data_IF_128795671436
#
_entry.id   IF_128795671436
#
_cell.length_a   1.000
_cell.length_b   1.000
_cell.length_c   1.000
_cell.angle_alpha   90.00
_cell.angle_beta   90.00
_cell.angle_gamma   90.00
#
_symmetry.space_group_name_H-M   'P 1'
#
loop_
_entity.id
_entity.type
_entity.pdbx_description
1 polymer ?
#
# COMPACT_ATOMS: atom_id res chain seq x y z
N UNK A 1 20.53 8.14 8.02
CA UNK A 1 19.37 8.38 6.70
C UNK A 1 18.14 9.50 7.64
N UNK A 2 18.28 10.66 7.54
CA UNK A 2 17.78 11.92 7.72
C UNK A 2 16.16 11.56 7.56
N UNK A 3 15.30 11.59 8.86
CA UNK A 3 14.08 11.72 7.91
C UNK A 3 13.33 13.38 7.04
N UNK A 4 12.28 13.39 6.46
CA UNK A 4 11.95 14.62 6.05
C UNK A 4 11.95 16.22 7.03
N UNK A 5 11.73 15.54 8.48
CA UNK A 5 11.65 16.67 9.01
C UNK A 5 13.10 16.86 9.25
N UNK A 6 13.89 15.88 10.03
CA UNK A 6 15.02 16.05 10.60
C UNK A 6 16.16 16.76 9.36
N UNK A 7 16.13 16.64 7.87
CA UNK A 7 16.83 17.59 6.82
C UNK A 7 16.18 19.05 6.57
N UNK A 8 14.79 18.82 6.97
CA UNK A 8 14.32 20.73 6.68
C UNK A 8 15.26 21.40 7.52
N UNK A 9 14.91 21.12 9.12
CA UNK A 9 15.60 22.05 10.45
C UNK A 9 16.78 22.29 8.97
N UNK A 10 18.16 21.55 8.93
CA UNK A 10 19.34 21.77 8.78
C UNK A 10 19.72 22.65 7.32
N UNK A 11 18.36 22.10 6.18
CA UNK A 11 18.67 22.31 4.67
C UNK A 11 19.02 24.03 4.30
N UNK A 12 18.31 24.51 5.43
CA UNK A 12 19.11 26.11 4.68
C UNK A 12 20.80 26.39 5.15
N UNK A 13 21.10 25.49 6.10
CA UNK A 13 22.57 26.01 6.49
C UNK A 13 23.88 25.34 5.80
N UNK A 14 23.05 24.05 5.16
CA UNK A 14 23.22 22.98 3.98
C UNK A 14 23.42 24.01 2.61
N UNK A 15 22.98 24.09 2.33
CA UNK A 15 22.62 24.91 0.81
C UNK A 15 23.45 26.43 1.51
N UNK A 16 23.71 27.23 2.28
CA UNK A 16 24.25 28.22 2.09
C UNK A 16 25.79 27.62 2.21
N UNK A 17 26.31 26.52 2.84
CA UNK A 17 27.63 26.06 3.17
C UNK A 17 27.82 25.16 1.49
N UNK A 18 27.31 24.28 0.50
CA UNK A 18 27.39 23.62 0.30
C UNK A 18 26.99 24.39 -1.32
N UNK A 19 27.26 25.06 -2.44
CA UNK A 19 27.11 25.82 -3.16
C UNK A 19 26.79 24.67 -4.53
N UNK A 20 27.20 23.70 -4.81
CA UNK A 20 27.13 22.64 -5.54
C UNK A 20 26.08 21.42 -5.24
N UNK A 21 24.87 21.90 -5.29
CA UNK A 21 23.73 20.85 -4.78
C UNK A 21 23.74 19.14 -5.76
N UNK A 22 24.65 19.46 -6.68
CA UNK A 22 25.09 17.67 -7.22
C UNK A 22 25.62 16.91 -6.43
N UNK A 23 26.40 17.40 -5.12
CA UNK A 23 26.66 17.15 -4.42
C UNK A 23 26.22 16.75 -2.99
N UNK A 24 24.90 17.46 -2.74
CA UNK A 24 23.86 16.79 -1.73
C UNK A 24 23.54 15.66 -1.85
N UNK A 25 22.97 14.98 -0.80
CA UNK A 25 22.47 13.73 -0.89
C UNK A 25 20.79 14.00 -1.02
N UNK A 26 20.09 12.88 -1.64
CA UNK A 26 18.60 12.62 -1.88
C UNK A 26 17.86 12.90 -0.35
N UNK A 27 18.86 12.30 0.74
CA UNK A 27 18.14 12.49 1.72
C UNK A 27 18.35 13.91 2.67
N UNK A 28 19.44 14.51 2.19
CA UNK A 28 18.98 16.31 2.15
C UNK A 28 18.33 17.35 1.64
N UNK A 29 18.05 16.52 0.08
CA UNK A 29 17.47 17.44 -0.87
C UNK A 29 15.96 17.39 -0.63
N UNK A 30 15.27 16.12 0.65
CA UNK A 30 14.18 16.39 0.71
C UNK A 30 14.01 17.17 1.53
N UNK A 31 14.53 17.61 2.62
CA UNK A 31 14.74 19.13 3.34
C UNK A 31 14.21 20.13 2.77
N UNK A 32 13.96 20.87 1.37
CA UNK A 32 13.91 21.46 1.00
C UNK A 32 12.25 22.44 1.10
N UNK A 33 11.95 23.62 1.89
CA UNK A 33 11.00 23.99 2.43
C UNK A 33 10.93 25.54 1.34
N UNK A 34 9.65 25.84 1.61
CA UNK A 34 8.97 27.29 0.82
C UNK A 34 9.64 28.20 1.65
N UNK A 35 10.16 28.58 2.69
CA UNK A 35 10.84 28.91 3.91
C UNK A 35 12.26 29.51 3.12
N UNK A 36 12.91 28.50 2.91
CA UNK A 36 14.03 28.21 2.72
C UNK A 36 13.96 29.42 1.04
N UNK A 37 13.15 28.61 0.34
CA UNK A 37 13.14 28.83 -1.35
C UNK A 37 12.75 30.96 -1.29
N UNK A 38 12.18 30.95 -0.61
CA UNK A 38 12.03 32.50 -0.62
C UNK A 38 13.32 33.31 -0.57
N UNK A 39 14.12 32.71 0.24
CA UNK A 39 15.56 33.77 0.37
C UNK A 39 16.36 33.39 -1.02
N UNK A 40 16.25 32.50 -2.14
CA UNK A 40 17.30 32.01 -2.99
C UNK A 40 16.61 32.90 -4.52
N UNK A 41 17.22 32.98 -5.08
CA UNK A 41 17.47 33.80 -6.54
C UNK A 41 16.76 32.35 -7.23
N UNK A 42 15.71 32.95 -7.89
CA UNK A 42 14.84 31.95 -8.99
C UNK A 42 15.79 31.26 -9.54
N UNK A 43 16.71 31.39 -10.55
CA UNK A 43 17.56 30.55 -11.21
C UNK A 43 17.89 29.66 -10.20
N UNK A 44 18.57 29.96 -9.11
CA UNK A 44 19.20 29.08 -8.40
C UNK A 44 17.87 27.64 -7.78
N UNK A 45 16.75 27.96 -7.41
CA UNK A 45 15.47 27.51 -7.06
C UNK A 45 15.42 26.15 -8.40
N UNK A 46 15.47 26.71 -9.55
CA UNK A 46 15.56 25.89 -10.92
C UNK A 46 16.37 24.98 -10.64
N UNK A 47 17.89 25.56 -10.36
CA UNK A 47 19.11 24.49 -10.58
C UNK A 47 18.74 22.94 -9.39
N UNK A 48 18.32 23.53 -8.31
CA UNK A 48 18.22 22.94 -7.02
C UNK A 48 17.04 21.66 -7.84
N UNK A 49 15.79 22.54 -8.68
CA UNK A 49 14.30 21.55 -8.61
C UNK A 49 15.27 20.36 -9.89
N UNK A 50 16.04 20.56 -10.72
CA UNK A 50 16.45 19.76 -11.93
C UNK A 50 17.73 18.53 -11.19
N UNK A 51 18.11 19.15 -10.24
CA UNK A 51 19.20 18.34 -9.01
C UNK A 51 18.04 17.41 -8.37
N UNK A 52 16.99 17.60 -7.53
CA UNK A 52 16.35 16.82 -7.13
C UNK A 52 15.76 15.98 -8.28
N UNK A 53 15.42 16.55 -9.35
CA UNK A 53 15.03 15.60 -10.75
C UNK A 53 15.76 14.05 -11.01
N UNK A 54 17.17 14.98 -11.10
CA UNK A 54 17.89 13.62 -10.95
C UNK A 54 18.27 12.78 -10.24
N UNK A 55 18.25 13.04 -9.05
CA UNK A 55 17.99 12.12 -7.99
C UNK A 55 17.18 11.67 -7.43
N UNK A 56 16.29 11.63 -8.54
CA UNK A 56 14.67 11.31 -7.67
C UNK A 56 14.19 11.80 -6.34
N UNK A 57 14.11 13.20 -5.75
CA UNK A 57 13.74 13.31 -4.88
C UNK A 57 12.13 13.24 -3.93
N UNK A 58 11.96 12.49 -3.69
CA UNK A 58 10.16 12.89 -2.91
C UNK A 58 9.94 13.86 -2.59
N UNK A 59 9.04 14.82 -3.27
CA UNK A 59 8.62 15.85 -2.30
C UNK A 59 7.30 15.72 -1.91
N UNK A 60 7.25 16.89 -0.85
CA UNK A 60 5.29 16.50 -0.51
C UNK A 60 4.76 17.93 -1.54
N UNK A 61 3.10 17.82 -1.09
CA UNK A 61 2.40 18.76 -1.93
C UNK A 61 2.51 20.06 -1.83
N UNK A 62 2.92 20.44 -0.41
CA UNK A 62 3.47 21.83 0.18
C UNK A 62 4.53 22.20 -0.86
N UNK A 63 5.27 21.33 -0.57
CA UNK A 63 6.92 21.70 -0.88
C UNK A 63 6.62 21.98 -2.54
N UNK A 64 5.88 20.72 -3.48
CA UNK A 64 5.68 21.04 -4.89
C UNK A 64 5.23 22.25 -5.22
N UNK A 65 4.13 22.52 -4.76
CA UNK A 65 2.67 23.94 -4.90
C UNK A 65 4.14 25.15 -4.54
N UNK A 66 4.59 25.61 -3.39
CA UNK A 66 5.79 26.32 -3.63
C UNK A 66 6.73 26.26 -4.58
N UNK A 67 7.49 24.91 -4.80
CA UNK A 67 8.12 24.91 -6.20
C UNK A 67 7.91 25.42 -7.40
N UNK A 68 7.06 25.04 -7.54
CA UNK A 68 6.05 25.84 -8.61
C UNK A 68 5.98 27.06 -9.30
N UNK A 69 5.54 27.59 -7.98
CA UNK A 69 5.56 29.34 -7.82
C UNK A 69 6.73 29.82 -8.20
N UNK A 70 7.82 29.11 -7.50
CA UNK A 70 9.29 29.78 -7.19
C UNK A 70 10.05 29.67 -9.39
N UNK A 71 9.67 28.67 -9.37
CA UNK A 71 9.97 27.86 -10.63
C UNK A 71 9.36 28.86 -11.83
N UNK A 72 8.59 29.45 -11.64
CA UNK A 72 7.49 29.98 -13.08
C UNK A 72 7.67 31.40 -12.58
N UNK A 73 8.29 31.58 -11.42
CA UNK A 73 8.34 33.71 -11.17
C UNK A 73 9.23 34.43 -12.76
N UNK A 74 9.64 33.69 -12.96
CA UNK A 74 10.56 34.63 -14.32
C UNK A 74 9.90 34.46 -15.68
N UNK A 75 8.55 33.41 -15.18
CA UNK A 75 8.39 32.84 -16.75
C UNK A 75 8.24 31.48 -16.50
N UNK A 76 7.50 30.91 -17.69
CA UNK A 76 7.50 29.32 -18.03
C UNK A 76 8.56 28.94 -18.36
N UNK A 77 9.66 28.14 -17.61
CA UNK A 77 10.93 27.31 -18.25
C UNK A 77 10.16 26.40 -19.77
N UNK A 78 11.18 26.61 -20.54
CA UNK A 78 11.03 26.22 -21.78
C UNK A 78 11.42 24.48 -21.73
N UNK A 79 12.21 24.03 -20.31
CA UNK A 79 12.81 22.50 -20.10
C UNK A 79 11.87 21.57 -18.56
N UNK A 80 10.67 21.94 -18.88
CA UNK A 80 10.03 21.64 -17.92
C UNK A 80 9.91 20.31 -17.26
N UNK A 81 10.85 19.32 -18.43
CA UNK A 81 11.45 18.09 -18.90
C UNK A 81 12.27 17.40 -17.95
N UNK A 82 13.00 18.88 -18.04
CA UNK A 82 14.32 18.69 -16.99
C UNK A 82 14.06 19.05 -15.34
N UNK A 83 12.43 19.13 -15.26
CA UNK A 83 12.08 19.09 -13.50
C UNK A 83 11.23 18.02 -13.07
N UNK A 84 10.92 18.05 -11.56
CA UNK A 84 10.61 16.78 -11.59
C UNK A 84 9.07 16.94 -11.57
N UNK A 85 8.79 15.03 -12.34
CA UNK A 85 7.62 15.26 -12.85
C UNK A 85 6.11 15.17 -12.13
N UNK A 86 6.07 15.35 -10.63
CA UNK A 86 5.64 15.57 -9.46
C UNK A 86 4.73 17.31 -9.71
N UNK A 87 5.58 18.25 -10.17
CA UNK A 87 5.84 19.55 -10.81
C UNK A 87 4.33 19.83 -11.30
N UNK A 88 4.40 19.07 -12.69
CA UNK A 88 3.04 19.18 -13.42
C UNK A 88 1.55 18.42 -13.12
N UNK A 89 1.64 18.06 -12.05
CA UNK A 89 0.19 17.90 -11.34
C UNK A 89 0.00 19.54 -10.77
N UNK A 90 0.70 20.41 -10.40
CA UNK A 90 0.22 21.83 -10.30
C UNK A 90 0.42 22.63 -11.63
N UNK A 91 0.65 21.90 -12.83
CA UNK A 91 0.21 23.35 -13.55
C UNK A 91 -0.77 22.50 -14.61
N UNK A 92 -0.84 24.00 -15.74
CA UNK A 92 -2.46 23.41 -16.76
C UNK A 92 -1.46 22.39 -17.91
N UNK A 93 -1.93 22.31 -18.63
CA UNK A 93 -1.36 21.65 -20.23
C UNK A 93 -0.89 22.87 -20.60
N UNK A 94 -1.43 24.15 -20.66
CA UNK A 94 -0.88 25.49 -21.30
C UNK A 94 0.39 25.80 -21.52
N UNK A 95 0.57 25.55 -19.70
CA UNK A 95 2.14 25.65 -19.73
C UNK A 95 3.22 25.17 -20.07
N UNK A 96 2.70 23.99 -20.72
CA UNK A 96 4.16 22.92 -21.11
C UNK A 96 4.34 23.27 -22.75
N UNK A 97 3.12 24.17 -22.87
CA UNK A 97 3.35 24.11 -24.39
C UNK A 97 4.54 24.79 -25.31
N UNK A 98 5.55 25.17 -24.61
CA UNK A 98 7.30 25.58 -24.96
C UNK A 98 7.90 24.61 -24.54
N UNK A 99 7.61 23.54 -24.06
CA UNK A 99 8.25 22.31 -23.49
C UNK A 99 8.13 21.36 -24.54
N UNK A 100 6.67 21.12 -24.68
CA UNK A 100 6.24 20.09 -25.56
C UNK A 100 4.90 19.65 -25.87
N UNK A 101 4.49 18.56 -26.45
CA UNK A 101 3.46 18.31 -26.72
C UNK A 101 2.41 18.01 -25.62
N UNK A 102 0.68 17.74 -26.04
CA UNK A 102 -0.08 17.80 -25.19
C UNK A 102 -0.22 16.35 -24.69
N UNK A 103 0.28 14.95 -25.42
CA UNK A 103 0.86 13.71 -25.28
C UNK A 103 1.93 13.62 -24.60
N UNK A 104 2.81 14.36 -24.95
CA UNK A 104 4.04 14.42 -23.50
C UNK A 104 4.01 14.96 -22.35
N UNK A 105 3.43 15.58 -21.81
CA UNK A 105 2.79 16.39 -20.86
C UNK A 105 2.48 15.28 -19.78
N UNK A 106 1.17 14.85 -20.81
CA UNK A 106 0.26 13.51 -19.69
C UNK A 106 0.92 12.52 -19.53
N UNK A 107 1.96 12.37 -20.60
CA UNK A 107 2.97 10.94 -20.50
C UNK A 107 3.96 11.24 -18.91
N UNK A 108 4.40 12.05 -18.33
CA UNK A 108 5.29 12.56 -17.65
C UNK A 108 4.59 12.61 -16.14
N UNK A 109 2.99 13.45 -16.69
CA UNK A 109 2.25 13.58 -15.41
C UNK A 109 1.72 12.02 -14.66
N UNK A 110 1.51 10.75 -16.22
CA UNK A 110 1.18 9.99 -15.98
C UNK A 110 2.55 9.03 -14.51
N UNK A 111 3.63 9.76 -14.79
CA UNK A 111 4.80 8.64 -13.90
C UNK A 111 4.57 9.31 -12.75
N UNK A 112 3.82 10.67 -12.46
CA UNK A 112 3.76 11.14 -11.37
C UNK A 112 3.03 10.55 -10.15
N UNK A 113 3.70 11.03 -8.82
CA UNK A 113 2.57 10.32 -7.61
C UNK A 113 1.05 10.93 -7.50
N UNK A 114 0.37 10.36 -7.87
CA UNK A 114 -1.71 11.02 -7.91
C UNK A 114 -1.78 11.30 -6.08
N UNK A 115 -0.79 10.72 -5.27
CA UNK A 115 -1.25 10.69 -4.38
C UNK A 115 -1.37 11.98 -3.47
N UNK A 116 -0.63 13.07 -4.23
CA UNK A 116 -0.35 14.30 -4.25
C UNK A 116 -1.15 14.88 -4.40
N UNK A 117 -2.37 14.52 -4.71
CA UNK A 117 -3.59 15.74 -4.95
C UNK A 117 -4.61 14.22 -4.15
N UNK A 118 -5.72 14.94 -3.76
CA UNK A 118 -6.39 14.14 -2.69
C UNK A 118 -7.20 13.85 -4.38
N UNK A 119 -7.55 12.39 -4.09
CA UNK A 119 -8.25 11.51 -5.05
C UNK A 119 -9.87 11.94 -5.80
N UNK A 120 -10.68 12.90 -4.60
CA UNK A 120 -11.66 13.58 -5.12
C UNK A 120 -11.80 15.03 -5.67
N UNK A 121 -10.36 15.25 -5.02
CA UNK A 121 -9.89 17.25 -5.33
C UNK A 121 -10.74 17.18 -7.29
N UNK A 122 -11.51 18.35 -7.03
CA UNK A 122 -11.47 19.31 -8.33
C UNK A 122 -10.44 19.17 -9.34
N UNK A 123 -8.60 19.12 -9.00
CA UNK A 123 -7.68 19.07 -9.57
C UNK A 123 -7.72 18.15 -10.07
N UNK A 124 -7.70 16.97 -9.13
CA UNK A 124 -7.64 15.74 -10.09
C UNK A 124 -8.35 15.49 -11.18
N UNK A 125 -9.91 15.53 -10.68
CA UNK A 125 -10.47 15.05 -11.60
C UNK A 125 -10.56 15.90 -12.97
N UNK A 126 -10.11 17.40 -12.99
CA UNK A 126 -10.01 17.95 -14.11
C UNK A 126 -8.44 17.59 -15.19
N UNK A 127 -7.46 17.51 -14.16
CA UNK A 127 -6.61 16.54 -15.30
C UNK A 127 -7.01 15.26 -15.73
N UNK A 128 -7.77 14.38 -15.07
CA UNK A 128 -8.00 13.44 -16.02
C UNK A 128 -8.64 14.03 -17.14
N UNK A 129 -9.74 14.89 -16.77
CA UNK A 129 -10.73 15.18 -18.08
C UNK A 129 -10.22 15.90 -19.18
N UNK A 130 -9.03 17.04 -18.45
CA UNK A 130 -7.88 17.02 -19.57
C UNK A 130 -6.60 16.00 -20.39
N UNK A 131 -6.55 15.46 -19.77
CA UNK A 131 -5.84 13.89 -20.18
C UNK A 131 -6.83 13.06 -21.20
N UNK A 132 -7.83 12.53 -21.05
CA UNK A 132 -9.17 12.18 -21.78
C UNK A 132 -9.28 13.06 -23.09
N UNK A 133 -9.27 14.35 -23.04
CA UNK A 133 -9.63 15.30 -24.35
C UNK A 133 -8.37 15.46 -25.18
N UNK A 134 -7.12 15.31 -24.53
CA UNK A 134 -5.75 15.30 -24.65
C UNK A 134 -5.71 14.44 -25.84
N UNK A 135 -5.69 12.87 -25.32
CA UNK A 135 -5.56 11.91 -25.92
C UNK A 135 -6.73 11.54 -27.20
N UNK A 136 -7.53 12.25 -26.70
CA UNK A 136 -8.99 11.74 -27.74
C UNK A 136 -9.30 10.39 -27.95
N UNK A 137 -9.59 10.50 -26.50
CA UNK A 137 -10.26 9.11 -26.06
C UNK A 137 -11.58 8.81 -26.72
N UNK A 138 -11.87 7.76 -27.40
CA UNK A 138 -13.50 7.84 -28.12
C UNK A 138 -14.39 7.08 -27.36
N UNK A 139 -15.21 7.63 -26.37
CA UNK A 139 -16.08 7.40 -25.71
C UNK A 139 -15.03 6.85 -24.35
N UNK A 140 -15.37 5.47 -23.92
CA UNK A 140 -14.62 4.95 -22.62
C UNK A 140 -13.71 4.15 -23.34
N UNK A 141 -13.36 3.95 -24.43
CA UNK A 141 -12.29 3.22 -25.47
C UNK A 141 -11.06 2.99 -25.37
N UNK A 142 -9.94 3.29 -24.20
CA UNK A 142 -8.56 3.08 -23.94
C UNK A 142 -8.04 2.06 -24.46
N UNK A 143 -7.10 2.32 -25.62
CA UNK A 143 -6.07 1.55 -26.07
C UNK A 143 -4.79 1.31 -25.56
N UNK A 144 -3.96 0.73 -25.69
CA UNK A 144 -2.87 0.17 -24.84
C UNK A 144 -1.49 1.62 -25.27
N UNK A 145 -1.79 2.62 -25.92
CA UNK A 145 -0.62 3.40 -26.24
C UNK A 145 -1.31 4.55 -24.93
N UNK A 146 -2.70 4.80 -24.98
CA UNK A 146 -3.36 6.14 -24.52
C UNK A 146 -3.08 5.24 -22.50
N UNK A 147 -3.38 4.05 -22.45
CA UNK A 147 -3.18 3.51 -21.03
C UNK A 147 -1.48 3.63 -20.88
N UNK A 148 -0.64 3.44 -21.42
CA UNK A 148 0.34 3.97 -20.83
C UNK A 148 0.83 5.36 -21.12
N UNK A 149 0.45 6.26 -21.92
CA UNK A 149 0.34 7.63 -21.27
C UNK A 149 -0.52 7.84 -20.12
N UNK A 150 -1.19 7.71 -20.12
CA UNK A 150 -2.18 8.01 -18.99
C UNK A 150 -1.44 7.37 -17.28
N UNK A 151 -0.83 6.24 -17.54
CA UNK A 151 0.36 5.74 -16.29
C UNK A 151 -0.72 6.11 -15.38
N UNK A 152 -0.68 6.18 -14.19
CA UNK A 152 -1.23 6.31 -12.93
C UNK A 152 -2.50 7.15 -12.84
N UNK A 153 -2.35 7.98 -13.59
CA UNK A 153 -4.23 8.31 -14.09
C UNK A 153 -5.50 7.46 -14.52
N UNK A 154 -4.79 6.10 -14.88
CA UNK A 154 -5.96 5.05 -14.99
C UNK A 154 -6.71 4.59 -13.44
N UNK A 155 -6.16 4.64 -12.45
CA UNK A 155 -6.55 4.47 -11.14
C UNK A 155 -7.57 5.64 -10.98
N UNK A 156 -8.21 6.23 -11.71
CA UNK A 156 -9.18 7.35 -11.28
C UNK A 156 -10.04 7.42 -12.38
N UNK A 157 -9.86 5.94 -13.11
CA UNK A 157 -10.72 5.64 -14.29
C UNK A 157 -11.87 5.28 -13.89
N UNK A 158 -13.19 5.67 -14.14
CA UNK A 158 -14.27 4.61 -13.71
C UNK A 158 -14.68 3.44 -14.30
N UNK A 159 -15.48 2.75 -13.76
CA UNK A 159 -15.59 1.42 -14.12
C UNK A 159 -16.45 0.83 -15.26
N UNK A 160 -16.74 1.44 -16.11
CA UNK A 160 -17.27 1.92 -17.53
C UNK A 160 -15.82 1.45 -18.68
N UNK A 161 -14.74 2.24 -18.07
CA UNK A 161 -13.12 2.43 -19.23
C UNK A 161 -12.86 0.72 -18.61
N UNK A 162 -12.95 0.84 -17.40
CA UNK A 162 -12.28 -0.75 -17.12
C UNK A 162 -13.35 -1.77 -17.87
N UNK A 163 -14.65 -1.85 -17.72
CA UNK A 163 -15.14 -3.25 -18.65
C UNK A 163 -15.20 -2.96 -19.86
N UNK A 164 -14.97 -1.77 -20.26
CA UNK A 164 -14.41 -1.53 -22.17
C UNK A 164 -13.13 -1.53 -22.49
N UNK A 165 -12.52 -1.57 -21.68
CA UNK A 165 -10.65 -1.29 -22.59
C UNK A 165 -9.88 -2.54 -20.99
N UNK A 166 -10.98 -3.70 -20.74
CA UNK A 166 -9.48 -4.31 -19.62
C UNK A 166 -8.80 -4.43 -20.11
N UNK A 167 -7.99 -4.98 -21.49
CA UNK A 167 -7.16 -6.15 -22.00
C UNK A 167 -5.70 -4.47 -21.78
N UNK A 168 -6.46 -3.69 -22.21
CA UNK A 168 -5.41 -2.33 -21.85
C UNK A 168 -4.87 -1.89 -20.40
N UNK A 169 -5.69 -1.98 -20.17
CA UNK A 169 -6.29 -1.17 -18.53
C UNK A 169 -4.83 -1.85 -17.61
N UNK A 170 -5.42 -3.20 -17.16
CA UNK A 170 -5.32 -4.24 -15.98
C UNK A 170 -4.04 -4.07 -15.74
N UNK A 171 -3.08 -4.66 -16.44
CA UNK A 171 -1.39 -4.11 -16.03
C UNK A 171 -1.15 -2.40 -15.50
N UNK A 172 -1.93 -1.80 -15.89
CA UNK A 172 -1.82 -0.11 -15.54
C UNK A 172 -2.44 -0.12 -14.32
N UNK A 173 -3.65 -0.83 -14.26
CA UNK A 173 -4.38 -0.94 -12.83
C UNK A 173 -3.60 -1.40 -11.87
N UNK A 174 -2.77 -2.34 -11.82
CA UNK A 174 -2.23 -3.14 -11.22
C UNK A 174 -0.62 -2.15 -10.16
N UNK A 175 -0.65 -1.11 -10.91
CA UNK A 175 0.24 -0.30 -10.38
C UNK A 175 -0.53 0.37 -8.65
N UNK A 176 -1.89 0.79 -9.29
CA UNK A 176 -2.92 1.48 -8.09
C UNK A 176 -2.40 0.66 -7.06
N UNK A 177 -2.46 1.73 -5.63
CA UNK A 177 -2.83 1.87 -4.11
C UNK A 177 -3.88 0.95 -3.88
N UNK A 178 -5.22 1.36 -4.52
CA UNK A 178 -6.16 1.44 -4.36
C UNK A 178 -7.71 2.00 -4.95
N UNK A 179 -8.45 0.89 -4.87
CA UNK A 179 -10.28 0.96 -6.20
C UNK A 179 -11.03 1.78 -5.44
N UNK A 180 -12.24 2.49 -6.06
CA UNK A 180 -13.68 2.46 -5.49
C UNK A 180 -14.63 1.43 -5.75
N UNK A 181 -15.24 1.23 -5.00
CA UNK A 181 -16.29 -0.32 -5.34
C UNK A 181 -16.79 -0.32 -6.75
N UNK A 182 -17.01 0.82 -7.37
CA UNK A 182 -17.28 0.61 -8.86
C UNK A 182 -16.61 -0.20 -9.72
N UNK A 183 -14.90 0.69 -9.66
CA UNK A 183 -13.83 -0.09 -10.46
C UNK A 183 -13.45 -1.71 -9.37
N UNK A 184 -13.76 -2.39 -8.70
CA UNK A 184 -13.40 -3.22 -8.08
C UNK A 184 -14.64 -4.44 -8.61
N UNK A 185 -15.54 -3.99 -8.65
CA UNK A 185 -16.57 -4.72 -9.09
C UNK A 185 -16.35 -4.79 -10.96
N UNK A 186 -16.01 -3.80 -11.46
CA UNK A 186 -15.35 -3.61 -12.70
C UNK A 186 -14.41 -4.23 -13.41
N UNK A 187 -13.13 -4.81 -12.17
CA UNK A 187 -12.43 -5.59 -12.38
C UNK A 187 -12.28 -6.41 -12.42
N UNK A 188 -13.25 -7.02 -11.27
CA UNK A 188 -13.90 -8.84 -10.99
C UNK A 188 -14.56 -8.97 -12.13
N UNK A 189 -15.37 -8.24 -12.51
CA UNK A 189 -16.41 -8.65 -13.63
C UNK A 189 -15.61 -9.69 -15.21
N UNK A 190 -14.16 -8.60 -15.33
CA UNK A 190 -13.41 -8.31 -16.58
C UNK A 190 -12.88 -9.64 -16.31
N UNK A 191 -12.01 -9.93 -15.26
CA UNK A 191 -11.21 -10.48 -14.78
C UNK A 191 -11.91 -12.46 -14.83
N UNK A 192 -13.06 -11.93 -14.70
CA UNK A 192 -13.97 -13.70 -14.04
C UNK A 192 -14.11 -13.73 -15.84
N UNK A 193 -14.41 -12.63 -16.78
CA UNK A 193 -15.34 -13.20 -18.14
C UNK A 193 -13.86 -13.90 -18.79
N UNK A 194 -12.64 -13.36 -18.29
CA UNK A 194 -11.78 -13.92 -19.49
C UNK A 194 -10.82 -13.41 -20.69
N UNK A 195 -11.84 -12.12 -20.71
CA UNK A 195 -11.78 -11.06 -22.11
C UNK A 195 -10.49 -10.19 -21.87
N UNK A 196 -9.54 -10.82 -21.83
CA UNK A 196 -8.83 -9.98 -20.89
C UNK A 196 -7.13 -10.30 -21.72
N UNK A 197 -6.04 -9.57 -21.91
CA UNK A 197 -5.19 -10.16 -22.38
C UNK A 197 -4.14 -11.06 -21.40
N UNK A 198 -4.76 -11.26 -20.27
CA UNK A 198 -3.99 -12.68 -18.90
C UNK A 198 -4.81 -13.67 -19.59
N UNK A 199 -6.15 -13.84 -20.10
CA UNK A 199 -6.79 -14.74 -20.11
C UNK A 199 -7.50 -14.85 -18.74
N UNK A 200 -8.78 -16.21 -19.14
CA UNK A 200 -9.48 -16.70 -17.81
C UNK A 200 -8.12 -17.01 -16.52
N UNK A 201 -8.91 -17.02 -15.55
CA UNK A 201 -8.18 -17.43 -14.23
C UNK A 201 -7.71 -19.03 -14.05
N UNK A 202 -7.82 -19.62 -14.83
CA UNK A 202 -7.32 -21.36 -14.92
C UNK A 202 -6.58 -21.23 -15.66
N UNK A 203 -5.90 -20.80 -16.70
CA UNK A 203 -5.13 -20.18 -17.77
C UNK A 203 -3.98 -19.49 -17.11
N UNK A 204 -3.93 -19.29 -15.66
CA UNK A 204 -3.03 -18.25 -15.22
C UNK A 204 -1.70 -18.98 -14.54
N UNK A 205 -0.69 -18.39 -14.77
CA UNK A 205 0.55 -18.43 -14.63
C UNK A 205 0.98 -17.94 -12.94
N UNK A 206 1.92 -18.62 -11.93
CA UNK A 206 2.47 -17.58 -11.37
C UNK A 206 3.12 -16.35 -11.58
N UNK A 207 3.63 -15.85 -13.22
CA UNK A 207 4.05 -14.84 -13.33
C UNK A 207 2.94 -13.54 -14.10
N UNK A 208 1.69 -14.11 -14.24
CA UNK A 208 0.46 -13.68 -14.44
C UNK A 208 -0.15 -13.08 -13.03
N UNK A 209 0.09 -13.92 -12.00
CA UNK A 209 -0.20 -13.10 -10.47
C UNK A 209 1.06 -12.59 -10.00
N UNK A 210 2.08 -12.52 -10.57
CA UNK A 210 3.04 -11.30 -10.59
C UNK A 210 2.53 -9.89 -10.62
N UNK A 211 2.58 -9.86 -12.04
CA UNK A 211 2.28 -9.10 -13.32
C UNK A 211 0.69 -8.27 -12.36
N UNK A 212 -0.06 -9.16 -12.07
CA UNK A 212 -1.68 -8.62 -11.48
C UNK A 212 -1.20 -8.17 -9.78
N UNK A 213 0.22 -8.62 -9.40
CA UNK A 213 -0.15 -8.31 -7.57
C UNK A 213 -0.60 -7.04 -7.15
N UNK A 214 -1.07 -6.29 -7.89
CA UNK A 214 -1.61 -4.92 -7.14
C UNK A 214 -3.52 -4.95 -7.48
N UNK A 215 -3.69 -6.24 -8.34
CA UNK A 215 -5.10 -6.70 -8.34
C UNK A 215 -5.11 -7.48 -7.27
N UNK A 216 -4.94 -8.25 -6.62
CA UNK A 216 -4.90 -9.07 -5.71
C UNK A 216 -6.12 -8.72 -4.72
N UNK A 217 -5.65 -7.45 -4.06
CA UNK A 217 -6.90 -6.72 -2.62
C UNK A 217 -7.92 -7.49 -3.28
N UNK A 218 -8.54 -6.97 -4.81
CA UNK A 218 -10.02 -6.51 -5.53
C UNK A 218 -10.25 -8.03 -5.57
N UNK A 219 -9.43 -9.42 -5.74
CA UNK A 219 -9.70 -10.40 -6.18
C UNK A 219 -10.66 -11.22 -5.17
N UNK A 220 -12.25 -11.90 -5.08
CA UNK A 220 -12.50 -12.60 -4.39
C UNK A 220 -12.73 -14.21 -4.45
N UNK A 221 -13.20 -14.71 -3.93
CA UNK A 221 -13.25 -16.16 -3.60
C UNK A 221 -13.67 -17.18 -5.26
N UNK A 222 -14.30 -16.41 -5.58
CA UNK A 222 -15.10 -17.12 -6.66
C UNK A 222 -13.70 -16.70 -8.33
N UNK A 223 -13.21 -15.73 -8.19
CA UNK A 223 -11.94 -15.51 -8.58
C UNK A 223 -10.77 -16.50 -8.44
N UNK A 224 -10.77 -16.63 -7.34
CA UNK A 224 -9.07 -17.67 -6.51
C UNK A 224 -9.51 -19.15 -6.69
N UNK A 225 -10.52 -19.78 -6.39
CA UNK A 225 -11.24 -21.29 -6.65
C UNK A 225 -11.09 -21.49 -8.07
N UNK A 226 -10.93 -20.73 -9.08
CA UNK A 226 -10.55 -21.05 -10.30
C UNK A 226 -9.13 -21.01 -10.73
N UNK A 227 -8.29 -20.49 -9.95
CA UNK A 227 -6.53 -20.20 -9.98
C UNK A 227 -6.56 -21.41 -9.93
N UNK A 228 -5.18 -22.53 -10.91
CA UNK A 228 -4.68 -23.54 -10.14
C UNK A 228 -3.97 -23.12 -8.63
N UNK A 229 -4.25 -24.66 -7.69
CA UNK A 229 -3.55 -24.56 -6.21
C UNK A 229 -2.48 -24.77 -6.70
N UNK A 230 -1.67 -25.06 -7.62
CA UNK A 230 -0.29 -25.93 -7.35
C UNK A 230 0.64 -24.40 -7.94
N UNK A 231 0.18 -23.35 -8.60
CA UNK A 231 0.12 -21.92 -9.40
C UNK A 231 0.22 -21.09 -7.88
N UNK A 232 -1.00 -21.18 -7.19
CA UNK A 232 -1.39 -20.16 -5.77
C UNK A 232 0.26 -20.86 -5.00
N UNK A 233 0.51 -22.06 -4.55
CA UNK A 233 1.31 -22.27 -4.27
C UNK A 233 3.12 -22.00 -4.48
N UNK A 234 2.94 -21.96 -5.68
CA UNK A 234 4.28 -21.77 -6.47
C UNK A 234 4.74 -20.25 -6.45
N UNK A 235 3.52 -19.39 -6.56
CA UNK A 235 3.83 -18.25 -6.34
C UNK A 235 4.03 -17.73 -5.14
N UNK A 236 3.47 -17.99 -3.83
CA UNK A 236 3.63 -17.44 -2.58
C UNK A 236 4.40 -18.07 -2.32
N UNK A 237 5.18 -18.88 -2.95
CA UNK A 237 7.15 -19.62 -2.12
C UNK A 237 7.77 -18.36 -2.48
N UNK A 238 7.72 -17.90 -3.73
CA UNK A 238 8.68 -17.39 -4.44
C UNK A 238 8.35 -15.60 -5.19
N UNK A 239 7.38 -15.48 -4.58
CA UNK A 239 7.10 -14.04 -4.94
C UNK A 239 6.20 -13.52 -3.63
N UNK A 240 5.72 -13.92 -2.58
CA UNK A 240 4.96 -13.35 -1.61
C UNK A 240 6.11 -12.40 -0.58
N UNK A 241 7.31 -13.13 -0.41
CA UNK A 241 8.34 -12.28 0.83
C UNK A 241 8.63 -10.92 -0.27
N UNK A 242 8.63 -11.09 -1.55
CA UNK A 242 9.01 -9.43 -1.83
C UNK A 242 7.44 -8.64 -2.56
N UNK A 243 6.63 -9.74 -2.25
CA UNK A 243 5.54 -8.98 -2.85
C UNK A 243 5.55 -7.45 -1.64
N UNK A 244 4.55 -6.80 -2.27
CA UNK A 244 3.73 -5.06 -1.34
C UNK A 244 2.56 -6.01 -0.92
N UNK A 245 2.32 -6.89 -0.78
CA UNK A 245 0.77 -7.08 -0.15
C UNK A 245 0.89 -7.25 1.11
N UNK A 246 -0.51 -6.78 1.94
CA UNK A 246 -0.47 -7.18 3.24
C UNK A 246 -0.30 -8.42 3.75
N UNK A 247 -0.21 -8.68 5.03
CA UNK A 247 -0.21 -10.06 5.25
C UNK A 247 -1.84 -10.48 5.19
N UNK A 248 -2.89 -9.55 5.82
CA UNK A 248 -3.87 -9.76 5.37
C UNK A 248 -4.84 -10.49 3.80
N UNK A 249 -3.56 -9.60 2.98
CA UNK A 249 -4.16 -10.12 1.53
C UNK A 249 -3.49 -11.03 1.35
N UNK A 250 -2.29 -11.55 1.85
CA UNK A 250 -1.25 -12.99 1.36
C UNK A 250 -3.01 -14.20 2.09
N UNK A 251 -3.29 -13.96 3.59
CA UNK A 251 -4.17 -14.93 3.89
C UNK A 251 -5.37 -15.39 2.88
N UNK A 252 -5.93 -14.24 2.05
CA UNK A 252 -6.91 -14.73 1.21
C UNK A 252 -6.20 -16.00 0.36
N UNK A 253 -5.07 -15.82 0.10
CA UNK A 253 -4.57 -16.85 -0.83
C UNK A 253 -4.35 -17.90 0.05
N UNK A 254 -4.03 -18.19 0.99
CA UNK A 254 -3.60 -19.28 1.82
C UNK A 254 -4.88 -19.73 2.45
N UNK A 255 -6.23 -19.44 2.29
CA UNK A 255 -7.36 -19.65 2.35
C UNK A 255 -7.92 -20.46 1.63
N UNK A 256 -7.29 -20.12 0.29
CA UNK A 256 -7.97 -20.93 -0.88
C UNK A 256 -7.23 -22.12 -1.01
N UNK A 257 -5.54 -22.25 -0.72
CA UNK A 257 -4.84 -23.59 -0.64
C UNK A 257 -5.33 -24.46 0.62
N UNK A 258 -5.78 -24.08 1.91
CA UNK A 258 -6.46 -24.88 3.01
C UNK A 258 -7.89 -25.74 2.24
N UNK A 259 -7.76 -27.25 2.87
CA UNK A 259 -8.59 -28.04 2.12
C UNK A 259 -10.10 -27.58 3.02
N UNK A 260 -11.22 -27.83 1.81
CA UNK A 260 -12.68 -27.13 2.71
C UNK A 260 -13.50 -28.02 3.77
N UNK A 261 -12.96 -29.06 3.71
CA UNK A 261 -13.05 -30.14 4.29
C UNK A 261 -12.22 -30.26 5.43
N UNK A 262 -12.67 -29.77 6.59
CA UNK A 262 -12.04 -29.54 8.36
C UNK A 262 -11.80 -31.54 8.44
N UNK A 263 -10.78 -32.06 8.36
CA UNK A 263 -10.89 -33.38 9.37
C UNK A 263 -11.09 -33.59 10.75
N UNK A 264 -11.82 -34.26 11.07
CA UNK A 264 -12.13 -35.10 12.26
C UNK A 264 -10.53 -35.38 13.34
N UNK A 265 -10.95 -34.51 14.76
CA UNK A 265 -9.50 -34.85 15.40
C UNK A 265 -8.18 -35.82 15.22
N UNK A 266 -7.56 -34.97 14.58
CA UNK A 266 -6.04 -35.23 13.98
C UNK A 266 -4.93 -35.01 15.18
N UNK A 267 -4.70 -35.54 15.88
CA UNK A 267 -3.58 -35.11 16.84
C UNK A 267 -2.29 -35.02 16.06
N UNK A 268 -1.93 -34.27 16.43
CA UNK A 268 -0.73 -33.03 15.81
C UNK A 268 0.70 -34.65 14.91
N UNK A 269 0.47 -34.41 13.81
CA UNK A 269 1.40 -35.38 13.04
C UNK A 269 2.81 -35.13 13.49
N UNK A 270 3.45 -36.16 13.53
CA UNK A 270 4.78 -36.04 13.96
C UNK A 270 5.88 -35.25 12.89
N UNK A 271 5.43 -35.77 11.99
CA UNK A 271 6.34 -34.26 10.75
C UNK A 271 5.87 -32.88 10.71
N UNK A 272 4.76 -32.73 11.59
CA UNK A 272 4.26 -31.06 11.57
C UNK A 272 4.33 -30.81 12.69
N UNK A 273 5.23 -31.20 13.65
CA UNK A 273 5.72 -30.48 14.82
C UNK A 273 6.45 -29.40 14.74
N UNK A 274 6.12 -28.08 15.38
CA UNK A 274 6.50 -26.78 14.85
C UNK A 274 8.44 -26.93 15.22
N UNK A 275 8.73 -27.17 14.49
CA UNK A 275 10.66 -26.87 15.09
C UNK A 275 11.00 -26.15 14.26
N UNK A 276 12.09 -24.73 14.64
CA UNK A 276 13.14 -24.50 13.72
C UNK A 276 12.89 -24.00 12.34
N UNK A 277 12.81 -25.51 11.62
CA UNK A 277 12.44 -26.09 10.41
C UNK A 277 11.24 -25.51 9.67
N UNK A 278 10.56 -25.60 10.70
CA UNK A 278 8.42 -25.10 10.17
C UNK A 278 9.03 -23.57 10.09
N UNK A 279 9.29 -23.27 11.50
CA UNK A 279 8.99 -21.45 11.27
C UNK A 279 9.99 -20.66 10.61
N UNK A 280 10.84 -21.08 9.88
CA UNK A 280 11.79 -20.46 8.89
C UNK A 280 11.10 -21.05 7.37
N UNK A 281 10.06 -21.61 7.20
CA UNK A 281 9.21 -21.95 6.20
C UNK A 281 8.06 -20.95 5.58
N UNK A 282 8.57 -19.72 4.48
CA UNK A 282 7.01 -19.43 4.75
C UNK A 282 5.52 -19.81 3.97
N UNK A 283 5.88 -21.32 3.80
CA UNK A 283 4.69 -21.91 3.54
C UNK A 283 4.32 -22.35 4.39
N UNK A 284 4.82 -22.01 5.54
CA UNK A 284 4.21 -22.68 6.83
C UNK A 284 2.73 -23.03 7.16
N UNK A 285 1.68 -21.59 6.43
CA UNK A 285 0.47 -21.43 6.71
C UNK A 285 -0.56 -22.40 5.86
N UNK A 286 0.10 -22.68 4.73
CA UNK A 286 -0.22 -23.45 4.29
C UNK A 286 -0.38 -25.72 4.30
N UNK A 287 0.29 -26.07 5.56
CA UNK A 287 0.62 -26.86 6.08
C UNK A 287 -0.29 -27.39 7.00
N UNK A 288 -0.97 -26.42 7.80
CA UNK A 288 -1.74 -27.15 8.55
C UNK A 288 -3.19 -26.41 8.31
N UNK A 289 -4.35 -27.13 8.58
CA UNK A 289 -5.59 -27.00 8.73
C UNK A 289 -5.90 -26.05 10.49
N UNK A 290 -6.69 -25.59 10.53
CA UNK A 290 -7.17 -24.66 11.76
C UNK A 290 -7.36 -26.06 13.04
N UNK A 291 -7.31 -27.38 12.87
CA UNK A 291 -7.58 -28.55 13.33
C UNK A 291 -5.86 -29.35 13.57
N UNK A 292 -4.93 -29.12 12.74
CA UNK A 292 -3.42 -29.90 12.55
C UNK A 292 -2.83 -28.38 13.69
N UNK A 293 -3.58 -26.94 13.37
CA UNK A 293 -2.31 -25.81 13.97
C UNK A 293 -3.09 -26.35 15.43
N UNK A 294 -4.32 -26.10 16.23
CA UNK A 294 -4.61 -25.74 17.20
C UNK A 294 -3.80 -27.80 18.22
N UNK A 295 -3.98 -28.83 17.48
CA UNK A 295 -3.24 -30.10 17.75
C UNK A 295 -1.85 -29.86 18.32
N UNK A 296 -1.02 -29.52 17.07
CA UNK A 296 0.51 -28.83 17.30
C UNK A 296 0.87 -27.74 18.09
N UNK A 297 -0.31 -26.59 18.00
CA UNK A 297 0.00 -25.55 19.92
C UNK A 297 0.16 -26.22 20.95
N UNK A 298 -0.76 -27.18 20.99
CA UNK A 298 -1.21 -27.87 22.56
C UNK A 298 0.53 -27.84 23.56
N UNK A 299 1.57 -28.29 23.02
CA UNK A 299 2.77 -28.51 23.52
C UNK A 299 3.59 -27.31 23.07
N UNK A 300 3.43 -25.99 22.60
CA UNK A 300 3.93 -25.27 22.13
C UNK A 300 3.93 -24.22 23.08
N UNK A 301 5.03 -23.24 24.04
CA UNK A 301 5.30 -22.56 25.11
C UNK A 301 5.45 -21.14 23.87
N UNK A 302 4.41 -20.27 24.74
CA UNK A 302 4.27 -18.92 24.12
C UNK A 302 5.60 -18.02 24.49
N UNK A 303 6.70 -18.47 23.63
CA UNK A 303 7.69 -17.69 24.18
C UNK A 303 8.19 -17.10 22.63
N UNK A 304 9.63 -16.31 22.55
CA UNK A 304 9.80 -15.58 21.21
C UNK A 304 9.26 -16.15 20.03
N UNK A 305 9.25 -17.60 19.66
CA UNK A 305 8.89 -18.13 18.51
C UNK A 305 7.59 -17.88 18.43
N UNK A 306 7.21 -18.21 19.21
CA UNK A 306 5.38 -17.94 18.82
C UNK A 306 5.20 -16.53 18.16
N UNK A 307 5.69 -15.58 18.40
CA UNK A 307 5.96 -13.91 18.47
C UNK A 307 6.14 -13.96 16.74
N UNK A 308 6.72 -15.25 16.38
CA UNK A 308 7.33 -15.11 14.71
C UNK A 308 6.68 -15.82 13.94
N UNK A 309 5.41 -16.84 14.83
CA UNK A 309 3.96 -17.18 14.15
C UNK A 309 3.09 -16.22 13.60
N UNK A 310 3.05 -14.88 14.26
CA UNK A 310 2.12 -13.79 14.26
C UNK A 310 2.14 -13.20 13.58
N UNK A 311 3.72 -13.31 12.57
CA UNK A 311 3.63 -12.26 11.52
C UNK A 311 3.39 -13.19 9.90
N UNK A 312 3.02 -14.46 10.56
CA UNK A 312 2.77 -15.29 9.12
C UNK A 312 0.86 -14.89 8.36
N UNK A 313 1.40 -14.94 7.10
CA UNK A 313 -0.42 -15.03 6.40
C UNK A 313 -1.49 -16.25 6.89
N UNK A 314 -1.72 -15.82 8.16
CA UNK A 314 -2.99 -17.32 8.35
C UNK A 314 -4.16 -16.87 7.96
N UNK A 315 -4.94 -17.89 7.60
CA UNK A 315 -6.39 -17.30 7.38
C UNK A 315 -7.40 -17.25 8.66
N UNK A 316 -8.18 -16.64 8.80
CA UNK A 316 -8.56 -15.96 9.89
C UNK A 316 -9.65 -17.16 11.07
N UNK A 317 -9.67 -18.86 10.21
CA UNK A 317 -9.76 -19.37 11.23
C UNK A 317 -8.49 -19.56 11.91
N UNK A 318 -7.13 -19.53 11.42
CA UNK A 318 -6.10 -20.10 11.79
C UNK A 318 -5.64 -19.04 12.76
N UNK A 319 -5.80 -18.01 12.43
CA UNK A 319 -5.85 -16.76 13.82
C UNK A 319 -6.59 -17.31 15.03
N UNK A 320 -7.79 -17.49 14.48
CA UNK A 320 -8.91 -17.65 15.83
C UNK A 320 -7.87 -18.47 17.28
N UNK A 321 -7.48 -19.62 16.27
CA UNK A 321 -6.57 -20.75 16.78
C UNK A 321 -5.88 -20.17 17.37
N UNK A 322 -4.71 -19.77 16.56
CA UNK A 322 -3.37 -18.98 17.66
C UNK A 322 -4.25 -17.50 19.24
N UNK A 323 -5.36 -16.66 18.68
CA UNK A 323 -5.83 -16.05 19.80
C UNK A 323 -6.43 -17.76 20.85
N UNK A 324 -6.50 -18.38 21.10
CA UNK A 324 -7.38 -19.26 21.35
C UNK A 324 -5.95 -19.93 22.31
N UNK A 325 -5.16 -20.03 21.77
CA UNK A 325 -3.82 -20.64 22.83
C UNK A 325 -3.42 -19.82 23.10
N UNK A 326 -3.74 -17.92 22.67
CA UNK A 326 -3.16 -17.02 23.66
C UNK A 326 -4.12 -16.91 24.80
N UNK A 327 -5.49 -17.40 24.60
CA UNK A 327 -6.39 -16.67 26.10
C UNK A 327 -6.32 -17.48 26.61
N UNK A 328 -5.53 -19.10 26.16
CA UNK A 328 -5.64 -20.65 27.14
C UNK A 328 -4.70 -19.65 28.38
N UNK A 329 -3.41 -19.09 27.71
CA UNK A 329 -1.54 -19.09 28.52
C UNK A 329 -1.67 -17.57 29.38
N UNK A 330 -2.84 -16.53 28.61
CA UNK A 330 -3.04 -15.49 29.55
C UNK A 330 -4.34 -15.17 29.78
N UNK A 331 -5.20 -15.74 30.83
CA UNK A 331 -7.06 -15.97 31.23
C UNK A 331 -7.32 -14.54 31.19
N UNK A 332 -6.06 -13.63 32.20
CA UNK A 332 -6.46 -12.74 32.99
C UNK A 332 -5.52 -11.44 32.13
N UNK A 333 -5.11 -11.30 30.91
CA UNK A 333 -5.05 -10.20 29.74
C UNK A 333 -3.43 -10.95 29.13
N UNK A 334 -3.36 -10.11 28.61
CA UNK A 334 -2.27 -10.29 27.72
C UNK A 334 -1.06 -9.44 28.09
N UNK A 335 0.30 -9.64 28.14
CA UNK A 335 1.34 -9.07 28.67
C UNK A 335 1.65 -7.74 28.00
N UNK A 336 2.70 -7.00 28.62
CA UNK A 336 2.52 -5.83 27.54
C UNK A 336 3.39 -5.78 26.29
N UNK A 337 4.99 -7.00 26.38
CA UNK A 337 5.61 -7.33 26.09
C UNK A 337 4.78 -7.97 24.31
N UNK A 338 3.49 -8.32 24.49
CA UNK A 338 3.09 -9.24 23.18
C UNK A 338 1.91 -8.01 22.53
N UNK A 339 1.37 -6.87 23.48
CA UNK A 339 0.30 -6.68 22.57
C UNK A 339 0.66 -5.55 21.52
N UNK A 340 2.23 -4.87 21.48
CA UNK A 340 2.49 -4.37 20.50
C UNK A 340 2.80 -5.56 19.23
N UNK A 341 2.62 -6.70 19.23
CA UNK A 341 3.24 -7.32 18.39
C UNK A 341 2.21 -8.77 18.21
N UNK A 342 0.62 -8.15 18.37
CA UNK A 342 -0.31 -8.94 17.66
C UNK A 342 -0.55 -9.00 16.67
N UNK A 343 -0.45 -8.15 15.66
CA UNK A 343 -0.59 -7.90 14.12
C UNK A 343 -1.56 -8.50 14.03
N UNK A 344 -2.07 -9.03 13.30
CA UNK A 344 -3.34 -9.52 12.76
C UNK A 344 -4.64 -10.35 13.20
N UNK A 345 -4.03 -10.59 14.79
CA UNK A 345 -4.52 -10.87 15.98
C UNK A 345 -5.71 -10.02 16.17
N UNK A 346 -5.03 -8.42 16.09
CA UNK A 346 -6.00 -7.80 16.48
C UNK A 346 -7.62 -6.80 15.93
N UNK A 347 -7.33 -7.75 15.01
CA UNK A 347 -9.00 -7.95 14.20
C UNK A 347 -9.93 -8.86 15.15
N UNK A 348 -8.93 -9.86 15.49
CA UNK A 348 -10.17 -10.59 16.12
C UNK A 348 -10.09 -10.17 17.93
N UNK A 349 -9.58 -9.12 18.43
CA UNK A 349 -9.70 -8.82 19.28
C UNK A 349 -11.19 -7.89 19.90
N UNK A 350 -11.68 -8.09 20.98
CA UNK A 350 -12.66 -7.76 21.49
C UNK A 350 -12.63 -6.62 22.55
N UNK A 351 -13.70 -6.27 23.22
CA UNK A 351 -13.58 -5.45 23.99
C UNK A 351 -13.62 -5.86 25.33
N UNK A 352 -14.27 -6.85 25.28
CA UNK A 352 -14.17 -7.97 26.64
C UNK A 352 -12.26 -8.65 26.69
N UNK A 353 -12.15 -8.56 25.74
CA UNK A 353 -10.47 -9.10 25.69
C UNK A 353 -9.49 -7.93 26.14
N UNK A 354 -9.85 -6.52 26.14
CA UNK A 354 -9.41 -5.54 26.35
C UNK A 354 -9.22 -5.15 27.68
N UNK A 355 -10.46 -5.54 28.19
CA UNK A 355 -10.99 -4.72 29.68
C UNK A 355 -10.17 -5.72 30.53
N UNK A 356 -9.58 -7.03 30.16
CA UNK A 356 -8.37 -7.40 31.00
C UNK A 356 -6.98 -7.22 30.96
N UNK A 357 -6.85 -6.50 29.87
CA UNK A 357 -5.40 -6.15 30.06
C UNK A 357 -4.83 -5.02 31.13
N UNK A 358 -4.09 -4.94 32.06
CA UNK A 358 -3.52 -4.39 32.22
C UNK A 358 -2.17 -3.18 31.96
N UNK A 359 -2.77 -2.13 30.64
CA UNK A 359 -2.38 -1.32 30.52
C UNK A 359 -1.28 -0.56 31.32
N UNK A 360 -0.05 -0.34 31.85
CA UNK A 360 1.05 0.08 32.62
C UNK A 360 1.23 1.03 32.36
N UNK A 361 1.97 1.75 31.39
CA UNK A 361 2.35 2.63 30.42
C UNK A 361 2.01 3.52 29.31
N UNK A 362 1.94 5.17 29.62
CA UNK A 362 1.71 5.59 28.85
C UNK A 362 2.37 5.42 27.31
N UNK A 363 3.45 4.79 26.95
CA UNK A 363 4.14 4.55 25.94
C UNK A 363 3.33 3.41 24.61
N UNK A 364 3.15 2.10 26.03
CA UNK A 364 1.98 0.88 25.28
C UNK A 364 0.78 1.69 25.16
N UNK A 365 0.58 2.82 25.46
CA UNK A 365 -1.06 3.22 24.93
C UNK A 365 -0.86 3.83 23.95
N UNK A 366 0.02 4.46 23.69
CA UNK A 366 0.50 5.02 22.03
C UNK A 366 0.35 4.01 21.30
N UNK A 367 1.31 3.29 21.61
CA UNK A 367 1.52 1.77 20.50
C UNK A 367 0.28 1.58 20.42
N UNK A 368 -0.93 1.08 21.30
CA UNK A 368 -2.02 0.10 21.02
C UNK A 368 -3.09 1.14 20.18
N UNK A 369 -2.72 2.74 20.28
CA UNK A 369 -3.59 3.84 19.39
C UNK A 369 -2.98 3.35 17.93
N UNK A 370 -1.45 3.38 17.62
CA UNK A 370 -1.04 3.46 16.48
C UNK A 370 -1.49 1.81 15.87
N UNK A 371 -1.57 0.94 16.42
CA UNK A 371 -2.30 -0.18 15.87
C UNK A 371 -3.59 -0.06 15.40
N UNK A 372 -4.41 0.77 16.01
CA UNK A 372 -5.84 1.34 15.63
C UNK A 372 -5.69 1.89 14.10
N UNK A 373 -4.99 3.27 14.43
CA UNK A 373 -4.54 3.77 13.05
C UNK A 373 -4.18 3.09 11.99
N UNK A 374 -3.42 2.23 11.96
CA UNK A 374 -2.98 1.06 10.71
C UNK A 374 -4.15 0.41 10.54
N UNK A 375 -5.19 -0.31 10.79
CA UNK A 375 -6.52 -0.73 10.79
C UNK A 375 -7.10 -0.12 10.56
N UNK A 376 -7.84 0.77 9.44
CA UNK A 376 -9.27 1.70 8.63
C UNK A 376 -10.50 0.34 9.50
N UNK A 377 -10.32 -0.70 10.07
CA UNK A 377 -11.89 -0.96 10.32
C UNK A 377 -11.71 -1.20 11.43
N UNK A 378 -11.08 -0.90 12.90
CA UNK A 378 -11.36 -1.35 14.01
C UNK A 378 -11.52 0.05 14.68
N UNK A 379 -12.74 0.16 15.35
CA UNK A 379 -12.79 1.80 16.33
C UNK A 379 -12.30 1.07 17.80
N UNK A 380 -11.14 0.68 18.04
CA UNK A 380 -10.62 0.39 19.51
C UNK A 380 -11.47 1.46 20.49
N UNK A 381 -12.30 1.14 21.18
CA UNK A 381 -13.05 1.80 22.97
C UNK A 381 -12.06 1.64 23.57
N UNK A 382 -11.07 2.35 23.87
CA UNK A 382 -10.02 2.72 25.26
C UNK A 382 -10.98 3.02 26.17
N UNK A 383 -11.24 2.02 27.20
CA UNK A 383 -11.86 2.69 28.76
C UNK A 383 -11.16 2.29 29.89
N UNK A 384 -10.95 3.70 30.55
CA UNK A 384 -10.46 3.36 31.85
C UNK A 384 -10.92 3.20 33.07
N UNK A 385 -10.25 2.89 34.42
CA UNK A 385 -10.66 1.95 35.05
C UNK A 385 -11.43 3.65 36.43
N UNK A 386 -11.96 3.83 35.44
CA UNK A 386 -12.85 5.46 36.17
C UNK A 386 -13.19 6.13 35.07
N UNK A 387 -14.54 5.88 34.47
CA UNK A 387 -15.70 6.51 33.41
C UNK A 387 -15.28 7.61 32.60
N UNK A 388 -14.42 7.34 31.84
CA UNK A 388 -14.79 7.96 30.61
C UNK A 388 -13.89 6.61 29.04
N UNK A 389 -14.87 6.30 28.27
CA UNK A 389 -14.43 5.71 26.91
C UNK A 389 -14.63 6.71 25.89
N UNK A 390 -13.50 6.65 25.26
CA UNK A 390 -13.32 7.56 23.90
C UNK A 390 -13.65 6.53 22.88
N UNK A 391 -14.59 7.55 21.80
CA UNK A 391 -14.55 7.30 20.28
C UNK A 391 -13.57 7.75 19.94
N UNK A 392 -12.74 6.96 19.34
CA UNK A 392 -11.34 8.02 18.30
C UNK A 392 -11.62 8.94 17.66
N UNK A 393 -12.70 9.27 16.87
CA UNK A 393 -13.60 10.20 15.97
C UNK A 393 -13.12 11.42 16.58
N UNK A 394 -13.82 11.51 17.57
CA UNK A 394 -14.36 13.27 18.77
C UNK A 394 -13.20 13.74 18.90
N UNK A 395 -11.55 13.63 18.83
CA UNK A 395 -10.15 14.45 19.15
C UNK A 395 -9.87 15.14 17.93
N UNK A 396 -10.63 15.13 16.47
CA UNK A 396 -10.23 15.95 15.41
C UNK A 396 -10.51 16.59 14.63
N UNK A 397 -11.43 17.70 15.51
CA UNK A 397 -11.94 18.96 14.90
C UNK A 397 -11.15 20.14 15.69
#
# INVERSE_FOLDING_TARGET
MWTREQAAMFFRDVIKTEPDFSRLSQSVLQGYTCAVANEMEPERVQELAKVMKRKNVKLGADQLSCLVKMVMLRGIPKDLDSYPNDLLLFLRPSDYAATGSCKQYFANVGKASLDLLQRESSERRQLLLEALACLKIPGTQVNKENAKILGHLVCDLGGEYIRSSAGALLKELSQCESFLPDQEEAIRSVISSGNTTFGPPQAWSASTLNELTGLIPVLDHSIWQKVPKNVLTFWLKNFARDSRLSRAQLATIVEELLPSRQKRDVGCPGELRITETVLNNDLMPIYYTPEELRACLKNVSVTNDFLQILDYPFSNEQLAVLKEKLDETYPDGYPDSLLPKLGRLTSLITTKDISKWKITSADMLAALLELDLQNEQVGIWVCFPAQICFLVWELLV
#
